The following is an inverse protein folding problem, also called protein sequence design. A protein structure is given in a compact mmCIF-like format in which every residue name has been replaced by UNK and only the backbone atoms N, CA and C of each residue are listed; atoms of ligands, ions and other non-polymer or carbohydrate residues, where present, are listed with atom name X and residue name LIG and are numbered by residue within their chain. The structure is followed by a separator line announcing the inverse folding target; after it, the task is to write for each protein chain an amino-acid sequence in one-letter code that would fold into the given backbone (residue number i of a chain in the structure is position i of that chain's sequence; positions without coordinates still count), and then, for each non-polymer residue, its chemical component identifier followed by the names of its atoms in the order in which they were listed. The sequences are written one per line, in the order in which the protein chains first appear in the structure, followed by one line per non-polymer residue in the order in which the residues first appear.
data_IF_726119186575
#
_entry.id   IF_726119186575
#
_cell.length_a   1.000
_cell.length_b   1.000
_cell.length_c   1.000
_cell.angle_alpha   90.00
_cell.angle_beta   90.00
_cell.angle_gamma   90.00
#
_symmetry.space_group_name_H-M   'P 1'
#
loop_
_entity.id
_entity.type
_entity.pdbx_description
1 polymer ?
#
# COMPACT_ATOMS: atom_id res chain seq x y z
N UNK A 1 51.65 -6.99 -24.92
CA UNK A 1 50.77 -6.21 -23.64
C UNK A 1 50.18 -5.03 -24.36
N UNK A 2 49.03 -5.68 -24.87
CA UNK A 2 47.64 -4.94 -25.05
C UNK A 2 46.88 -4.27 -23.95
N UNK A 3 47.34 -3.05 -23.57
CA UNK A 3 46.15 -2.59 -22.51
C UNK A 3 45.25 -2.72 -22.61
N UNK A 4 44.26 -3.28 -21.45
CA UNK A 4 42.12 -3.79 -21.93
C UNK A 4 41.86 -2.24 -22.36
N UNK A 5 40.96 -2.17 -22.50
CA UNK A 5 39.76 -1.28 -23.19
C UNK A 5 39.06 -0.79 -22.14
N UNK A 6 39.53 0.27 -21.70
CA UNK A 6 38.52 1.05 -20.41
C UNK A 6 38.03 2.07 -21.33
N UNK A 7 36.91 1.37 -22.04
CA UNK A 7 35.63 2.27 -22.28
C UNK A 7 34.16 1.43 -22.47
N UNK A 8 34.00 0.66 -21.63
CA UNK A 8 32.78 0.29 -21.53
C UNK A 8 31.93 1.33 -19.94
N UNK A 9 31.48 2.07 -20.13
CA UNK A 9 30.79 2.36 -19.04
C UNK A 9 29.31 1.07 -18.47
N UNK A 10 29.62 0.66 -17.22
CA UNK A 10 28.51 0.09 -17.28
C UNK A 10 27.02 0.31 -17.64
N UNK A 11 26.57 -0.40 -18.58
CA UNK A 11 25.16 -0.32 -19.07
C UNK A 11 24.41 -0.20 -17.50
N UNK A 12 23.88 1.03 -17.17
CA UNK A 12 22.75 0.45 -16.27
C UNK A 12 21.72 0.29 -16.69
N UNK A 13 20.92 -1.01 -15.63
CA UNK A 13 19.74 -1.86 -16.48
C UNK A 13 18.86 -1.31 -16.67
N UNK A 14 17.96 -1.32 -18.25
CA UNK A 14 17.04 -0.47 -18.14
C UNK A 14 15.92 0.32 -17.10
N UNK A 15 15.68 1.36 -17.44
CA UNK A 15 15.22 2.65 -16.59
C UNK A 15 14.34 1.79 -15.54
N UNK A 16 14.66 1.38 -14.22
CA UNK A 16 13.41 1.70 -13.34
C UNK A 16 12.37 2.47 -13.43
N UNK A 17 11.59 2.61 -14.01
CA UNK A 17 10.41 3.82 -13.94
C UNK A 17 9.01 3.79 -12.46
N UNK A 18 9.51 3.79 -11.83
CA UNK A 18 8.53 3.82 -11.01
C UNK A 18 7.21 3.87 -10.91
N UNK A 19 6.47 2.84 -10.84
CA UNK A 19 4.92 3.16 -11.38
C UNK A 19 4.22 3.10 -10.38
N UNK A 20 4.33 2.72 -8.97
CA UNK A 20 3.80 3.15 -8.38
C UNK A 20 4.15 3.82 -7.09
N UNK A 21 3.90 5.03 -6.23
CA UNK A 21 3.96 5.98 -5.30
C UNK A 21 3.18 5.17 -4.21
N UNK A 22 3.49 5.19 -3.22
CA UNK A 22 2.68 5.25 -1.61
C UNK A 22 2.34 6.27 -0.38
N UNK A 23 1.47 6.76 0.15
CA UNK A 23 1.73 7.70 0.75
C UNK A 23 0.42 6.81 1.93
N UNK A 24 1.32 7.09 2.96
CA UNK A 24 1.05 7.39 4.25
C UNK A 24 0.14 8.36 4.81
N UNK A 25 -1.68 8.14 5.16
CA UNK A 25 -2.00 9.29 4.83
C UNK A 25 -2.40 9.79 6.38
N UNK A 26 -2.03 8.72 7.66
CA UNK A 26 -2.45 9.00 8.94
C UNK A 26 -1.34 7.30 9.61
N UNK A 27 -1.34 7.78 10.94
CA UNK A 27 -1.40 6.03 11.64
C UNK A 27 -2.84 6.30 12.55
N UNK A 28 -3.35 6.59 12.72
CA UNK A 28 -4.52 6.35 13.68
C UNK A 28 -5.70 5.30 13.04
N UNK A 29 -6.33 4.01 13.71
CA UNK A 29 -7.11 3.04 13.03
C UNK A 29 -8.24 2.58 13.74
N UNK A 30 -9.20 2.00 13.60
CA UNK A 30 -10.17 1.73 14.03
C UNK A 30 -9.74 0.45 14.26
N UNK A 31 -8.86 -0.49 13.94
CA UNK A 31 -8.43 -1.82 14.30
C UNK A 31 -6.82 -1.50 15.08
N UNK A 32 -6.36 -2.64 15.85
CA UNK A 32 -5.47 -3.04 16.35
C UNK A 32 -4.49 -4.48 15.79
N UNK A 33 -4.46 -4.76 14.25
CA UNK A 33 -3.92 -5.52 13.44
C UNK A 33 -3.06 -6.26 14.45
N UNK A 34 -2.94 -7.53 14.89
CA UNK A 34 -1.71 -7.87 15.51
C UNK A 34 -0.45 -7.92 14.79
N UNK A 35 -0.94 -7.88 13.24
CA UNK A 35 0.37 -7.77 12.02
C UNK A 35 1.24 -6.76 11.63
N UNK A 36 0.37 -5.50 12.13
CA UNK A 36 0.13 -4.25 11.28
C UNK A 36 1.17 -3.88 11.70
N UNK A 37 2.00 -2.99 9.90
CA UNK A 37 3.51 -2.94 9.40
C UNK A 37 3.80 -1.92 9.88
N UNK A 38 2.56 -1.29 9.64
CA UNK A 38 2.34 0.03 10.50
C UNK A 38 2.42 0.73 11.72
N UNK A 39 1.85 -0.53 12.55
CA UNK A 39 1.48 -0.24 13.85
C UNK A 39 0.60 0.91 14.59
N UNK A 40 -0.55 0.77 13.33
CA UNK A 40 -1.49 1.83 13.97
C UNK A 40 -2.87 1.00 14.71
N UNK A 41 -3.25 1.90 15.17
CA UNK A 41 -4.06 1.21 16.08
C UNK A 41 -4.71 2.95 16.86
N UNK A 42 -6.03 2.21 17.59
CA UNK A 42 -7.06 3.57 17.73
C UNK A 42 -5.70 4.48 19.27
N UNK A 43 -5.06 5.23 18.71
CA UNK A 43 -4.66 5.78 20.18
C UNK A 43 -2.83 6.20 19.57
N UNK A 44 -2.99 5.85 18.14
CA UNK A 44 -1.70 5.93 17.79
C UNK A 44 -1.25 7.84 17.54
N UNK A 45 0.12 7.94 17.74
CA UNK A 45 0.02 9.40 16.96
C UNK A 45 -0.31 9.35 15.84
N UNK A 46 -1.46 10.66 15.39
CA UNK A 46 -1.90 10.89 14.11
C UNK A 46 -0.93 10.73 12.95
N UNK A 47 0.00 11.76 12.88
CA UNK A 47 0.71 11.89 11.94
C UNK A 47 0.71 12.32 10.58
N UNK A 48 -0.47 13.07 10.43
CA UNK A 48 -1.59 13.57 9.14
C UNK A 48 -0.64 14.30 8.54
N UNK A 49 -0.39 13.98 7.20
CA UNK A 49 0.34 14.34 6.02
C UNK A 49 -1.08 15.29 5.71
N UNK A 50 -0.65 16.71 5.16
CA UNK A 50 -1.33 17.48 4.69
C UNK A 50 -2.18 17.53 3.42
N UNK A 51 -3.65 17.53 3.05
CA UNK A 51 -3.60 17.71 1.76
C UNK A 51 -2.96 18.56 0.96
N UNK A 52 -2.15 20.09 1.19
CA UNK A 52 -1.24 20.45 0.68
C UNK A 52 -0.19 19.51 0.24
N UNK A 53 0.10 18.94 0.76
CA UNK A 53 1.66 17.84 0.54
C UNK A 53 1.07 16.95 -0.52
N UNK A 54 -0.14 16.39 -0.32
CA UNK A 54 -0.49 15.40 -0.83
C UNK A 54 -0.72 15.96 -2.40
N UNK A 55 -1.59 17.17 -2.33
CA UNK A 55 -2.03 17.57 -3.80
C UNK A 55 -0.12 18.42 -4.56
N UNK A 56 0.54 18.34 -3.83
CA UNK A 56 2.47 18.27 -4.40
C UNK A 56 3.21 16.87 -4.90
N UNK A 57 3.10 16.18 -3.65
CA UNK A 57 3.41 14.94 -4.48
C UNK A 57 2.37 14.15 -5.55
N UNK A 58 1.51 14.32 -6.02
CA UNK A 58 0.87 14.23 -7.05
C UNK A 58 1.06 14.81 -8.10
N UNK A 59 0.89 16.43 -8.71
CA UNK A 59 1.97 16.76 -8.91
C UNK A 59 3.16 17.09 -9.41
N UNK A 60 3.77 16.33 -8.69
CA UNK A 60 5.42 15.66 -8.70
C UNK A 60 6.01 14.55 -9.51
N UNK A 61 4.52 13.52 -8.70
CA UNK A 61 4.34 12.27 -9.25
C UNK A 61 3.72 11.98 -10.78
N UNK A 62 2.82 12.54 -11.39
CA UNK A 62 2.26 13.03 -12.65
C UNK A 62 3.49 13.58 -13.21
N UNK A 63 4.73 14.47 -12.93
CA UNK A 63 5.61 14.75 -14.27
C UNK A 63 7.11 13.68 -14.02
N UNK A 64 6.95 12.60 -13.01
CA UNK A 64 8.41 11.93 -12.90
C UNK A 64 7.38 10.96 -13.54
N UNK A 65 6.56 10.99 -14.13
CA UNK A 65 5.77 9.61 -15.30
C UNK A 65 5.10 8.33 -14.37
N UNK A 66 4.55 8.91 -13.04
CA UNK A 66 4.30 7.86 -12.63
C UNK A 66 2.71 7.67 -12.78
N UNK A 67 2.43 6.16 -13.03
CA UNK A 67 1.11 5.95 -13.06
C UNK A 67 -0.34 5.80 -11.89
N UNK A 68 0.29 4.94 -10.91
CA UNK A 68 -0.63 4.32 -9.82
C UNK A 68 -0.03 5.13 -8.78
N UNK A 69 -0.75 5.80 -7.52
CA UNK A 69 -0.75 6.39 -6.44
C UNK A 69 -1.84 5.58 -5.78
N UNK A 70 -0.94 5.29 -4.33
CA UNK A 70 -1.75 4.20 -3.31
C UNK A 70 -1.69 5.30 -2.09
N UNK A 71 -2.89 5.32 -1.48
CA UNK A 71 -3.24 6.46 -0.23
C UNK A 71 -3.49 5.42 0.91
N UNK A 72 -2.65 5.22 1.83
CA UNK A 72 -2.56 3.94 3.21
C UNK A 72 -2.58 4.48 4.29
N UNK A 73 -2.66 4.24 5.01
CA UNK A 73 -2.02 4.54 6.90
C UNK A 73 -2.45 3.33 7.75
N UNK A 74 -2.97 4.03 9.35
CA UNK A 74 -4.17 3.57 9.76
C UNK A 74 -5.23 3.27 8.94
N UNK A 75 -6.35 3.51 9.09
CA UNK A 75 -7.55 3.39 8.21
C UNK A 75 -7.69 5.22 7.75
N UNK A 76 -7.25 5.19 6.49
CA UNK A 76 -7.81 6.23 5.51
C UNK A 76 -9.20 7.38 5.70
N UNK A 77 -10.05 6.48 6.20
CA UNK A 77 -11.12 7.12 6.12
C UNK A 77 -11.97 7.55 7.72
N UNK A 78 -11.01 7.94 8.54
CA UNK A 78 -10.94 8.56 9.22
C UNK A 78 -10.81 9.73 9.26
N UNK A 79 -10.67 10.13 8.25
CA UNK A 79 -9.69 11.75 7.93
C UNK A 79 -9.91 12.24 7.20
N UNK A 80 -11.35 13.48 7.44
CA UNK A 80 -12.19 14.07 6.63
C UNK A 80 -11.35 14.64 5.36
N UNK A 81 -9.98 15.35 5.34
CA UNK A 81 -9.67 15.49 4.28
C UNK A 81 -9.15 14.18 3.31
N UNK A 82 -9.79 13.29 3.39
CA UNK A 82 -9.45 12.06 2.48
C UNK A 82 -9.84 12.14 1.49
N UNK A 83 -11.28 12.34 1.59
CA UNK A 83 -11.84 12.73 0.18
C UNK A 83 -11.42 13.72 -0.92
N UNK A 84 -10.88 14.89 -0.60
CA UNK A 84 -10.05 16.20 -1.25
C UNK A 84 -8.72 15.57 -2.18
N UNK A 85 -8.08 14.34 -1.11
CA UNK A 85 -7.31 13.94 -1.20
C UNK A 85 -7.74 12.97 -2.31
N UNK A 86 -8.12 11.98 -2.15
CA UNK A 86 -8.92 11.17 -3.60
C UNK A 86 -8.92 11.45 -4.72
N UNK A 87 -10.34 12.66 -4.21
CA UNK A 87 -10.39 13.36 -5.27
C UNK A 87 -9.25 14.01 -6.14
N UNK A 88 -8.40 14.31 -5.93
CA UNK A 88 -7.57 15.05 -6.45
C UNK A 88 -6.25 14.45 -6.95
N UNK A 89 -6.03 12.84 -6.63
CA UNK A 89 -5.17 12.01 -7.15
C UNK A 89 -5.81 11.21 -8.44
N UNK A 90 -6.88 11.29 -8.08
CA UNK A 90 -7.74 10.34 -9.05
C UNK A 90 -8.11 10.88 -10.41
N UNK A 91 -8.20 12.16 -10.10
CA UNK A 91 -8.40 13.14 -11.26
C UNK A 91 -6.98 12.88 -12.38
N UNK A 92 -5.91 12.65 -11.87
CA UNK A 92 -4.42 13.07 -12.60
C UNK A 92 -4.11 11.85 -12.96
N UNK A 93 -4.18 10.53 -11.98
CA UNK A 93 -3.68 9.11 -11.94
C UNK A 93 -4.11 7.88 -11.08
N UNK A 94 -4.51 6.71 -11.68
CA UNK A 94 -4.48 5.50 -11.59
C UNK A 94 -4.67 5.64 -9.94
N UNK A 95 -5.93 5.74 -8.97
CA UNK A 95 -5.52 5.81 -7.35
C UNK A 95 -6.55 4.64 -6.87
N UNK A 96 -5.54 3.93 -5.62
CA UNK A 96 -6.15 3.04 -4.79
C UNK A 96 -5.88 3.50 -3.19
N UNK A 97 -6.80 3.28 -2.92
CA UNK A 97 -6.84 3.60 -1.21
C UNK A 97 -7.16 2.15 -0.47
N UNK A 98 -6.37 2.16 0.58
CA UNK A 98 -6.49 0.90 1.14
C UNK A 98 -7.18 1.07 2.62
N UNK A 99 -8.06 0.07 2.48
CA UNK A 99 -9.41 0.14 3.92
C UNK A 99 -9.76 -0.79 4.49
N UNK A 100 -10.27 -0.82 5.89
CA UNK A 100 -10.81 -2.44 6.17
C UNK A 100 -12.32 -1.97 5.77
N UNK A 101 -12.64 -0.77 5.07
CA UNK A 101 -14.17 -0.93 4.71
C UNK A 101 -15.23 -0.89 6.06
N UNK A 102 -14.87 -0.47 7.53
CA UNK A 102 -15.75 -0.72 8.67
C UNK A 102 -16.59 0.60 8.69
N UNK A 103 -15.87 1.43 8.00
CA UNK A 103 -16.40 3.24 8.17
C UNK A 103 -17.55 3.64 7.26
N UNK A 104 -17.78 2.66 5.99
CA UNK A 104 -18.75 3.18 5.42
C UNK A 104 -20.34 3.18 6.05
N UNK A 105 -20.74 3.98 6.55
CA UNK A 105 -21.91 4.73 6.64
C UNK A 105 -22.64 5.29 6.44
N UNK A 106 -23.92 5.73 6.25
CA UNK A 106 -24.32 6.81 4.93
C UNK A 106 -23.81 7.94 4.42
N UNK A 107 -23.04 8.81 5.81
CA UNK A 107 -22.30 9.92 5.20
C UNK A 107 -21.36 9.88 4.66
N UNK A 108 -20.20 9.27 5.28
CA UNK A 108 -19.20 8.65 4.19
C UNK A 108 -19.38 7.92 3.31
N UNK A 109 -19.91 7.28 2.99
CA UNK A 109 -20.48 6.73 1.78
C UNK A 109 -21.01 7.52 1.04
N UNK A 110 -21.64 8.34 1.40
CA UNK A 110 -22.29 9.69 0.68
C UNK A 110 -20.91 10.29 -0.12
N UNK A 111 -20.35 10.86 0.82
CA UNK A 111 -18.70 11.71 0.34
C UNK A 111 -17.79 10.84 -0.81
N UNK A 112 -17.53 9.57 -0.12
CA UNK A 112 -16.63 8.89 -1.03
C UNK A 112 -17.45 9.11 -2.61
N UNK A 113 -19.12 8.53 -2.49
CA UNK A 113 -20.07 8.79 -4.00
C UNK A 113 -19.47 9.85 -4.37
N UNK A 114 -19.63 11.20 -4.05
CA UNK A 114 -19.29 12.42 -4.65
C UNK A 114 -18.43 12.68 -5.11
N UNK A 115 -17.16 11.62 -5.22
CA UNK A 115 -15.76 11.91 -5.64
C UNK A 115 -15.39 10.42 -6.29
N UNK A 116 -16.49 9.96 -6.94
CA UNK A 116 -16.27 8.54 -7.74
C UNK A 116 -16.01 8.86 -8.71
N UNK A 117 -14.87 8.53 -9.37
CA UNK A 117 -14.63 8.07 -10.82
C UNK A 117 -13.93 6.82 -11.35
N UNK A 118 -13.60 6.45 -12.28
CA UNK A 118 -13.12 5.51 -12.63
C UNK A 118 -11.32 4.86 -12.88
N UNK A 119 -11.16 5.85 -12.17
CA UNK A 119 -9.32 5.86 -11.43
C UNK A 119 -9.16 5.74 -9.82
N UNK A 120 -10.65 6.06 -9.15
CA UNK A 120 -10.33 4.85 -7.84
C UNK A 120 -10.63 4.24 -7.88
N UNK A 121 -9.98 3.14 -6.78
CA UNK A 121 -10.23 1.90 -6.39
C UNK A 121 -10.13 2.08 -5.24
N UNK A 122 -10.82 1.03 -4.24
CA UNK A 122 -11.12 0.46 -3.32
C UNK A 122 -10.41 -1.00 -2.70
N UNK A 123 -9.08 -0.75 -2.12
CA UNK A 123 -8.28 -1.63 -1.94
C UNK A 123 -8.54 -2.38 -0.28
N UNK A 124 -10.18 -3.32 -0.45
CA UNK A 124 -10.36 -3.67 0.64
C UNK A 124 -9.32 -4.95 1.69
N UNK A 125 -9.10 -4.36 2.51
CA UNK A 125 -8.40 -5.77 3.55
C UNK A 125 -9.19 -6.65 4.24
N UNK A 126 -9.73 -7.73 3.38
CA UNK A 126 -9.92 -9.22 4.24
C UNK A 126 -8.79 -10.37 4.15
N UNK A 127 -9.04 -11.29 5.26
CA UNK A 127 -8.17 -12.03 5.65
C UNK A 127 -8.72 -13.33 5.27
N UNK A 128 -10.53 -13.54 5.27
CA UNK A 128 -10.95 -14.79 5.58
C UNK A 128 -12.34 -14.65 4.81
N UNK A 129 -12.66 -15.41 4.56
CA UNK A 129 -14.46 -16.15 3.92
C UNK A 129 -15.33 -16.28 5.10
N UNK A 130 -14.65 -16.47 6.16
CA UNK A 130 -15.46 -16.58 7.45
C UNK A 130 -14.88 -15.66 8.92
N UNK A 131 -15.61 -15.32 9.80
CA UNK A 131 -14.92 -14.72 10.79
C UNK A 131 -13.67 -15.57 11.27
N UNK A 132 -14.21 -16.75 11.24
CA UNK A 132 -12.90 -17.31 12.31
C UNK A 132 -11.41 -17.17 11.81
N UNK A 133 -11.94 -17.16 10.17
CA UNK A 133 -9.94 -17.14 9.39
C UNK A 133 -9.53 -15.44 9.10
N UNK A 134 -10.38 -14.51 9.65
CA UNK A 134 -10.23 -13.00 9.28
C UNK A 134 -10.05 -12.24 10.94
N UNK A 135 -10.84 -12.47 11.78
CA UNK A 135 -11.06 -11.69 13.22
C UNK A 135 -9.56 -12.15 13.79
N UNK A 136 -9.42 -13.59 13.90
CA UNK A 136 -8.09 -13.68 15.04
C UNK A 136 -6.46 -12.50 15.00
N UNK A 137 -6.88 -11.62 13.95
CA UNK A 137 -5.17 -10.84 13.58
C UNK A 137 -6.17 -9.36 13.56
N UNK A 138 -7.38 -9.12 13.11
CA UNK A 138 -7.84 -7.69 12.76
C UNK A 138 -8.77 -7.32 14.02
N UNK A 139 -9.36 -8.29 14.94
CA UNK A 139 -9.98 -8.51 16.25
C UNK A 139 -11.25 -8.73 15.88
N UNK A 140 -12.19 -9.06 17.00
CA UNK A 140 -13.69 -9.81 16.65
C UNK A 140 -14.61 -8.67 16.55
N UNK A 141 -15.57 -9.46 15.37
CA UNK A 141 -16.79 -8.87 14.71
C UNK A 141 -15.95 -7.66 13.78
N UNK A 142 -14.71 -8.01 13.21
CA UNK A 142 -14.13 -7.01 11.71
C UNK A 142 -14.69 -7.77 10.69
N UNK A 143 -14.67 -8.99 10.73
CA UNK A 143 -15.28 -9.41 9.17
C UNK A 143 -16.66 -9.44 8.99
N UNK A 144 -17.73 -9.29 9.87
CA UNK A 144 -19.15 -8.77 9.50
C UNK A 144 -18.91 -7.67 9.06
N UNK A 145 -18.04 -6.07 9.89
CA UNK A 145 -18.08 -5.32 9.22
C UNK A 145 -17.45 -4.82 8.01
N UNK A 146 -16.33 -6.09 7.81
CA UNK A 146 -15.87 -5.37 6.56
C UNK A 146 -16.69 -5.59 4.93
N UNK A 147 -17.10 -7.18 5.26
CA UNK A 147 -18.03 -7.59 4.73
C UNK A 147 -19.15 -6.81 3.96
N UNK A 148 -20.01 -6.17 5.39
CA UNK A 148 -21.16 -5.12 4.96
C UNK A 148 -20.64 -4.13 4.32
N UNK A 149 -19.40 -3.58 4.66
CA UNK A 149 -18.34 -2.15 3.86
C UNK A 149 -18.17 -2.71 2.41
N UNK A 150 -17.94 -3.87 1.94
CA UNK A 150 -17.69 -4.44 0.66
C UNK A 150 -18.96 -4.39 -0.36
N UNK A 151 -20.06 -5.14 0.54
CA UNK A 151 -21.26 -4.56 -0.11
C UNK A 151 -22.45 -3.41 -0.50
N UNK A 152 -22.01 -2.46 0.66
CA UNK A 152 -22.68 -1.05 0.13
C UNK A 152 -21.34 -0.29 -1.17
N UNK A 153 -20.07 -0.73 -0.95
CA UNK A 153 -19.08 0.26 -1.83
C UNK A 153 -19.72 -1.00 -3.38
N UNK A 154 -19.63 -2.00 -3.47
CA UNK A 154 -20.49 -2.32 -4.83
C UNK A 154 -21.54 -2.05 -5.25
N UNK A 155 -22.86 -1.97 -4.21
CA UNK A 155 -24.22 -1.53 -4.25
C UNK A 155 -23.64 -0.17 -5.32
N UNK A 156 -22.98 0.84 -4.91
CA UNK A 156 -22.92 2.05 -4.60
C UNK A 156 -21.90 2.08 -6.05
N UNK A 157 -21.27 1.12 -6.77
CA UNK A 157 -21.17 0.22 -7.96
C UNK A 157 -19.54 1.02 -8.12
N UNK A 158 -18.76 0.92 -6.81
CA UNK A 158 -17.27 0.79 -6.79
C UNK A 158 -16.55 -0.12 -7.39
N UNK A 159 -15.39 -0.23 -8.07
CA UNK A 159 -14.26 -1.37 -8.24
C UNK A 159 -13.54 -1.97 -6.93
N UNK A 160 -13.72 -2.41 -6.27
CA UNK A 160 -12.69 -3.46 -5.37
C UNK A 160 -11.95 -4.31 -5.50
N UNK A 161 -10.62 -3.90 -5.06
CA UNK A 161 -9.98 -4.90 -4.95
C UNK A 161 -9.88 -5.52 -3.90
N UNK A 162 -9.84 -7.51 -3.51
CA UNK A 162 -9.42 -7.29 -2.42
C UNK A 162 -8.28 -7.64 -1.93
N UNK A 163 -7.60 -7.93 -0.49
CA UNK A 163 -6.04 -7.70 -0.42
C UNK A 163 -6.23 -8.68 0.88
N UNK A 164 -5.92 -10.02 0.73
CA UNK A 164 -5.57 -11.02 1.89
C UNK A 164 -4.15 -10.87 2.64
N UNK A 165 -3.68 -10.76 3.69
CA UNK A 165 -2.79 -11.20 4.29
C UNK A 165 -3.11 -11.95 4.63
N UNK A 166 -2.06 -13.27 3.96
CA UNK A 166 -1.92 -14.54 4.62
C UNK A 166 -0.84 -15.14 5.97
N UNK A 167 -1.68 -15.66 6.46
CA UNK A 167 -1.76 -16.18 7.58
C UNK A 167 -1.54 -17.20 8.61
N UNK A 168 -1.47 -17.86 9.84
CA UNK A 168 -1.58 -19.22 10.17
C UNK A 168 -3.18 -19.76 10.73
N UNK A 169 -3.82 -18.50 9.99
CA UNK A 169 -5.70 -18.38 10.28
C UNK A 169 -6.67 -18.77 9.12
N UNK A 170 -5.29 -18.59 8.01
CA UNK A 170 -6.37 -18.52 6.86
C UNK A 170 -5.81 -18.99 5.80
N UNK A 171 -3.75 -19.19 5.88
CA UNK A 171 -3.27 -20.08 4.92
C UNK A 171 -4.04 -21.46 4.20
N UNK A 172 -4.28 -22.49 5.05
CA UNK A 172 -4.95 -23.62 4.23
C UNK A 172 -6.27 -23.53 3.77
N UNK A 173 -7.02 -21.88 4.04
CA UNK A 173 -8.37 -21.78 3.42
C UNK A 173 -8.03 -20.45 2.41
N UNK A 174 -7.24 -20.34 1.83
CA UNK A 174 -6.70 -19.16 0.85
C UNK A 174 -8.06 -19.70 -0.42
N UNK A 175 -8.01 -21.01 -0.87
CA UNK A 175 -9.40 -21.06 -1.64
C UNK A 175 -10.60 -20.57 -1.57
N UNK A 176 -10.99 -20.82 -0.26
CA UNK A 176 -12.07 -20.35 0.39
C UNK A 176 -12.61 -18.78 0.27
N UNK A 177 -11.49 -18.27 0.27
CA UNK A 177 -11.57 -16.88 0.30
C UNK A 177 -11.28 -16.15 -0.85
N UNK A 178 -10.86 -17.42 -1.86
CA UNK A 178 -10.75 -16.57 -3.40
C UNK A 178 -12.36 -17.13 -4.06
N UNK A 179 -12.95 -18.43 -3.43
CA UNK A 179 -14.53 -18.60 -3.85
C UNK A 179 -15.60 -17.64 -3.43
N UNK A 180 -15.14 -16.93 -1.97
CA UNK A 180 -16.33 -15.83 -1.51
C UNK A 180 -15.76 -14.54 -2.23
N UNK A 181 -14.27 -14.23 -2.40
CA UNK A 181 -14.55 -13.08 -3.20
C UNK A 181 -15.17 -13.45 -4.51
N UNK A 182 -15.10 -14.45 -5.19
CA UNK A 182 -16.22 -14.38 -6.58
C UNK A 182 -17.70 -14.86 -6.29
N UNK A 183 -17.91 -14.99 -5.46
CA UNK A 183 -19.41 -14.73 -4.80
C UNK A 183 -19.84 -13.45 -4.41
N UNK A 184 -19.06 -12.71 -4.29
CA UNK A 184 -18.87 -10.67 -4.16
C UNK A 184 -18.86 -10.55 -5.11
N UNK A 185 -18.73 -11.07 -6.14
CA UNK A 185 -18.75 -11.07 -7.64
C UNK A 185 -17.56 -9.91 -8.06
N UNK A 186 -16.12 -10.11 -7.27
CA UNK A 186 -15.20 -9.78 -7.57
C UNK A 186 -14.40 -10.66 -8.22
N UNK A 187 -13.37 -10.10 -9.55
CA UNK A 187 -12.98 -10.73 -10.80
C UNK A 187 -11.46 -11.11 -10.24
N UNK A 188 -10.90 -12.13 -10.62
CA UNK A 188 -9.70 -12.95 -10.47
C UNK A 188 -9.15 -11.90 -10.19
N UNK A 189 -8.36 -11.10 -11.10
CA UNK A 189 -7.31 -9.93 -11.35
C UNK A 189 -7.84 -8.98 -10.20
N UNK A 190 -8.56 -8.90 -9.34
CA UNK A 190 -8.86 -7.82 -8.63
C UNK A 190 -8.69 -8.13 -6.92
N UNK A 191 -7.92 -9.49 -6.71
CA UNK A 191 -7.30 -9.55 -5.50
C UNK A 191 -6.01 -10.45 -5.27
N UNK A 192 -5.57 -9.51 -4.11
CA UNK A 192 -4.03 -9.45 -3.89
C UNK A 192 -4.17 -10.65 -2.64
N UNK A 193 -3.03 -11.40 -2.51
CA UNK A 193 -2.94 -12.53 -1.54
C UNK A 193 -1.18 -12.26 -1.39
N UNK A 194 -0.82 -11.94 -0.07
CA UNK A 194 0.59 -11.08 0.49
C UNK A 194 1.20 -12.72 1.35
N UNK A 195 2.07 -12.41 1.66
CA UNK A 195 2.14 -13.33 3.09
C UNK A 195 2.71 -12.03 4.19
N UNK A 196 2.06 -12.49 5.27
CA UNK A 196 2.60 -12.11 7.10
C UNK A 196 3.84 -11.45 6.57
N UNK A 197 4.17 -9.97 6.84
CA UNK A 197 5.76 -9.61 6.80
C UNK A 197 5.94 -9.31 8.51
N UNK A 198 7.26 -9.91 8.73
CA UNK A 198 8.00 -9.52 10.14
C UNK A 198 8.14 -8.06 10.21
N UNK A 199 7.11 -7.76 10.26
CA UNK A 199 7.44 -6.05 10.39
C UNK A 199 6.58 -5.30 11.38
N UNK A 200 6.86 -4.19 12.18
CA UNK A 200 5.49 -3.39 12.92
C UNK A 200 5.28 -4.33 14.31
N UNK A 201 3.91 -4.65 14.60
CA UNK A 201 3.54 -5.10 15.92
C UNK A 201 3.99 -6.83 15.34
N UNK A 202 4.23 -7.47 13.85
CA UNK A 202 4.78 -8.85 14.36
C UNK A 202 6.02 -8.89 14.25
N UNK A 203 6.32 -10.55 14.76
CA UNK A 203 7.65 -10.59 15.34
C UNK A 203 7.79 -12.28 14.56
N UNK A 204 6.98 -12.91 13.70
CA UNK A 204 7.26 -13.63 12.63
C UNK A 204 6.49 -13.24 11.46
N UNK A 205 6.68 -14.58 10.49
CA UNK A 205 6.55 -14.20 9.10
C UNK A 205 7.78 -14.06 8.17
N UNK A 206 7.73 -12.95 6.97
CA UNK A 206 8.47 -13.32 5.77
C UNK A 206 9.47 -12.01 6.34
N UNK A 207 10.84 -12.27 6.37
CA UNK A 207 12.03 -10.88 6.87
C UNK A 207 11.21 -10.32 5.12
N UNK A 208 11.50 -8.98 5.82
CA UNK A 208 10.94 -7.56 4.69
C UNK A 208 12.37 -6.80 4.57
N UNK A 209 13.51 -6.67 3.45
CA UNK A 209 14.18 -5.34 3.90
C UNK A 209 14.51 -4.69 2.48
N UNK A 210 15.18 -3.86 1.95
CA UNK A 210 16.44 -3.07 0.93
C UNK A 210 16.51 -4.39 -0.35
N UNK A 211 17.01 -5.24 0.21
CA UNK A 211 17.97 -6.66 -0.54
C UNK A 211 17.48 -7.56 -0.75
N UNK A 212 15.97 -7.45 -0.56
CA UNK A 212 14.52 -8.30 -0.78
C UNK A 212 13.22 -8.02 -1.57
N UNK A 213 12.70 -6.78 -0.90
CA UNK A 213 11.79 -5.66 -1.61
C UNK A 213 12.41 -5.13 -2.93
N UNK A 214 11.83 -5.50 -3.80
CA UNK A 214 12.06 -4.11 -5.09
C UNK A 214 11.49 -2.98 -4.56
N UNK A 215 11.83 -1.74 -4.83
CA UNK A 215 11.47 -0.43 -4.66
C UNK A 215 9.90 -0.24 -4.58
N UNK A 216 8.98 0.32 -4.12
CA UNK A 216 7.69 1.03 -4.04
C UNK A 216 8.09 2.41 -3.43
N UNK A 217 8.09 3.74 -4.18
CA UNK A 217 8.64 4.63 -3.07
C UNK A 217 7.44 5.34 -2.49
N UNK A 218 7.41 5.03 -0.96
CA UNK A 218 6.40 5.59 -0.26
C UNK A 218 7.04 6.59 0.62
N UNK A 219 5.53 7.39 0.87
CA UNK A 219 5.77 8.97 1.83
C UNK A 219 5.10 9.14 2.81
N UNK A 220 5.40 9.68 3.87
CA UNK A 220 4.72 9.65 5.01
C UNK A 220 4.96 11.11 5.50
N UNK A 221 4.96 11.34 6.56
CA UNK A 221 5.15 13.02 7.18
C UNK A 221 6.66 13.02 7.57
N UNK A 222 7.43 12.21 7.91
CA UNK A 222 9.18 12.03 8.15
C UNK A 222 9.66 12.02 6.84
N UNK A 223 9.25 11.13 5.91
CA UNK A 223 10.03 11.46 4.78
C UNK A 223 9.60 10.54 4.22
N UNK A 224 10.84 9.83 2.91
CA UNK A 224 10.89 8.80 1.84
C UNK A 224 11.23 7.48 2.52
N UNK A 225 10.70 6.72 1.90
CA UNK A 225 10.79 5.05 2.80
C UNK A 225 10.92 4.24 0.85
N UNK A 226 11.74 3.30 0.97
CA UNK A 226 11.80 2.29 0.12
C UNK A 226 10.86 1.49 -0.55
N UNK A 227 9.93 1.05 0.83
CA UNK A 227 8.77 0.21 0.52
C UNK A 227 7.20 0.20 1.51
N UNK A 228 6.11 0.55 1.19
CA UNK A 228 4.60 0.41 1.90
C UNK A 228 4.62 -0.70 3.03
N UNK A 229 5.80 -1.80 3.20
CA UNK A 229 6.09 -2.81 4.39
C UNK A 229 6.62 -2.25 5.68
N UNK A 230 7.48 -0.79 5.51
CA UNK A 230 7.30 -0.95 7.04
C UNK A 230 7.69 0.79 6.53
N UNK A 231 8.03 1.54 7.68
CA UNK A 231 8.26 3.04 8.20
C UNK A 231 9.17 2.86 8.61
N UNK A 232 10.08 2.19 9.47
CA UNK A 232 11.31 2.20 10.09
C UNK A 232 12.54 2.28 9.61
N UNK A 233 13.54 3.26 10.70
CA UNK A 233 14.92 3.54 9.91
C UNK A 233 15.65 2.48 9.14
N UNK A 234 15.41 1.60 8.78
CA UNK A 234 16.24 1.10 8.04
C UNK A 234 15.58 0.91 6.31
N UNK A 235 14.47 0.99 6.60
CA UNK A 235 13.68 1.49 4.83
C UNK A 235 13.92 2.91 4.35
N UNK A 236 13.91 3.99 5.61
CA UNK A 236 14.05 5.30 4.88
C UNK A 236 15.26 5.94 3.68
N UNK A 237 14.69 6.31 3.16
CA UNK A 237 15.69 6.90 2.15
C UNK A 237 16.30 8.49 2.08
N UNK A 238 15.23 9.16 2.77
CA UNK A 238 15.43 10.60 2.46
C UNK A 238 14.21 10.61 3.82
N UNK A 239 14.79 11.79 4.59
CA UNK A 239 13.95 12.92 5.45
C UNK A 239 13.36 14.07 4.49
N UNK A 240 14.05 14.38 3.78
CA UNK A 240 12.91 15.66 2.64
C UNK A 240 12.36 14.40 2.16
N UNK A 241 11.48 15.07 1.87
CA UNK A 241 9.98 14.78 0.57
C UNK A 241 10.61 15.37 -0.38
N UNK A 242 10.51 16.63 -0.46
CA UNK A 242 10.76 17.12 -1.86
C UNK A 242 11.82 18.07 -2.05
N UNK A 243 12.74 17.37 -3.48
CA UNK A 243 11.62 17.39 -4.24
C UNK A 243 11.90 15.96 -4.81
N UNK A 244 10.85 15.03 -4.95
CA UNK A 244 10.56 13.64 -5.06
C UNK A 244 11.66 13.16 -6.14
N UNK A 245 12.64 14.09 -7.07
CA UNK A 245 12.98 13.19 -8.09
C UNK A 245 14.84 13.11 -7.29
N UNK A 246 15.00 13.47 -6.07
CA UNK A 246 15.62 13.47 -5.03
C UNK A 246 16.11 12.15 -5.07
N UNK A 247 14.68 11.75 -4.32
CA UNK A 247 14.50 10.24 -3.90
C UNK A 247 14.14 9.27 -4.79
N UNK A 248 14.14 9.42 -5.63
CA UNK A 248 13.87 8.67 -6.91
C UNK A 248 15.93 8.41 -7.13
N UNK A 249 16.65 9.61 -7.54
CA UNK A 249 17.63 9.02 -7.90
C UNK A 249 18.18 8.45 -6.40
N UNK A 250 18.01 8.74 -5.27
CA UNK A 250 18.59 7.60 -4.23
C UNK A 250 18.38 6.67 -4.22
N UNK A 251 17.04 6.39 -4.54
CA UNK A 251 16.39 5.00 -5.00
C UNK A 251 17.70 4.10 -5.99
N UNK A 252 17.73 4.66 -7.21
CA UNK A 252 18.25 4.08 -8.30
C UNK A 252 19.54 3.68 -7.85
N UNK A 253 20.27 4.90 -7.17
CA UNK A 253 21.66 3.94 -6.55
C UNK A 253 21.70 3.23 -5.88
N UNK A 254 21.10 2.92 -4.68
CA UNK A 254 20.96 1.68 -3.91
C UNK A 254 20.41 0.49 -4.46
N UNK A 255 19.44 0.50 -5.20
CA UNK A 255 19.04 -0.69 -6.13
C UNK A 255 20.07 -1.32 -6.78
N UNK A 256 21.15 -0.45 -7.58
CA UNK A 256 22.11 -0.79 -8.35
C UNK A 256 23.15 -1.39 -7.61
N UNK A 257 23.67 -0.77 -6.26
CA UNK A 257 24.55 -1.64 -5.09
C UNK A 257 23.68 -2.91 -4.84
N UNK A 258 22.82 -3.20 -4.50
CA UNK A 258 22.50 -3.96 -4.23
C UNK A 258 22.13 -5.11 -4.78
N UNK A 259 21.90 -5.05 -6.25
CA UNK A 259 21.85 -5.94 -7.36
C UNK A 259 22.74 -6.41 -7.29
N UNK A 260 24.17 -6.10 -7.23
CA UNK A 260 25.32 -6.82 -7.54
C UNK A 260 25.95 -7.64 -5.92
N UNK A 261 25.03 -8.41 -5.06
CA UNK A 261 25.14 -8.94 -4.46
C UNK A 261 24.83 -10.34 -5.13
N UNK A 262 25.79 -11.56 -4.85
CA UNK A 262 24.94 -13.15 -5.26
C UNK A 262 24.21 -13.81 -4.62
N UNK A 263 22.88 -13.19 -4.08
CA UNK A 263 22.24 -14.03 -3.23
C UNK A 263 20.83 -13.41 -3.32
N UNK A 264 20.13 -12.01 -4.70
CA UNK A 264 19.44 -11.49 -4.09
C UNK A 264 18.17 -12.02 -5.31
N UNK A 265 17.72 -12.75 -4.83
CA UNK A 265 16.23 -13.15 -5.26
C UNK A 265 15.30 -12.24 -4.84
N UNK A 266 14.76 -11.45 -5.55
CA UNK A 266 13.67 -9.80 -5.11
C UNK A 266 11.93 -10.81 -5.22
N UNK A 267 11.58 -9.95 -4.09
CA UNK A 267 9.83 -10.39 -4.11
C UNK A 267 9.04 -9.06 -4.51
N UNK A 268 8.29 -9.47 -5.75
CA UNK A 268 7.46 -8.04 -5.90
C UNK A 268 6.21 -8.73 -5.13
N UNK A 269 5.91 -8.14 -4.24
CA UNK A 269 4.51 -8.02 -3.66
C UNK A 269 3.36 -6.88 -4.80
N UNK A 270 2.34 -7.99 -5.42
CA UNK A 270 2.21 -7.18 -6.05
C UNK A 270 0.32 -6.94 -5.43
#
# INVERSE_FOLDING_TARGET
MTLPDLQKKPELPPLFLPTKLWIYTNYNCNLRCSYCVAESHPGASKRIIQLTTVKRIVDEAVELGFKNIYLTGGEPFILDDIYEMLAYASAKLSTTVLTNAMLFNSTRLQELVAIKNERLILQVSLDGSQPEHHDPYRGQGSWQKTVEGIHKLREAGFRICLSTTETAANTMFLDEICEFRRSLGIPDEDHIIRPLAKRGFSDYGMEVGKHNLVPEMTINTEGVYWHPLSTDPDLLVSEEIFPLLDSIVKIRVELAEVSISPHAEREEFQ
#
